data_IF_248095830622
#
_entry.id   IF_248095830622
#
_cell.length_a   1.000
_cell.length_b   1.000
_cell.length_c   1.000
_cell.angle_alpha   90.00
_cell.angle_beta   90.00
_cell.angle_gamma   90.00
#
_symmetry.space_group_name_H-M   'P 1'
#
loop_
_entity.id
_entity.type
_entity.pdbx_description
1 polymer ?
#
# COMPACT_ATOMS: atom_id res chain seq x y z
N UNK A 1 2.59 8.28 7.78
CA UNK A 1 1.51 8.88 7.27
C UNK A 1 0.55 7.62 7.16
N UNK A 2 -0.79 8.55 7.09
CA UNK A 2 -2.03 7.02 6.97
C UNK A 2 -2.43 7.63 6.16
N UNK A 3 -3.45 6.76 4.63
CA UNK A 3 -3.30 6.87 3.82
C UNK A 3 -4.86 5.97 3.26
N UNK A 4 -6.06 6.37 3.33
CA UNK A 4 -6.88 5.23 2.81
C UNK A 4 -6.56 4.28 1.71
N UNK A 5 -6.93 3.15 1.90
CA UNK A 5 -6.60 1.96 0.50
C UNK A 5 -8.01 0.73 0.91
N UNK A 6 -8.64 1.02 -0.75
CA UNK A 6 -9.82 -0.65 -0.93
C UNK A 6 -8.50 -1.80 -1.31
N UNK A 7 -8.87 -2.75 -0.08
CA UNK A 7 -7.97 -3.90 -0.49
C UNK A 7 -9.43 -4.68 -1.33
N UNK A 8 -8.92 -5.19 -2.47
CA UNK A 8 -9.36 -6.64 -2.89
C UNK A 8 -9.10 -7.93 -2.57
N UNK A 9 -9.72 -8.57 -1.55
CA UNK A 9 -9.39 -9.50 -0.98
C UNK A 9 -9.76 -10.69 -2.14
N UNK A 10 -9.55 -11.56 -3.15
CA UNK A 10 -9.91 -12.49 -3.96
C UNK A 10 -9.51 -13.55 -3.12
N UNK A 11 -11.30 -14.40 -3.78
CA UNK A 11 -11.81 -15.45 -2.83
C UNK A 11 -10.67 -16.72 -3.70
N UNK A 12 -9.86 -17.11 -2.42
CA UNK A 12 -9.37 -18.36 -2.57
C UNK A 12 -10.09 -19.89 -2.60
N UNK A 13 -10.60 -19.48 -3.89
CA UNK A 13 -11.54 -20.83 -3.97
C UNK A 13 -11.72 -22.27 -3.43
N UNK A 14 -12.39 -22.81 -2.49
CA UNK A 14 -12.16 -24.32 -1.82
C UNK A 14 -11.44 -25.20 -2.67
N UNK A 15 -10.07 -25.40 -1.84
CA UNK A 15 -9.69 -26.81 -2.31
C UNK A 15 -9.34 -26.84 -0.47
N UNK A 16 -10.34 -28.29 -0.06
CA UNK A 16 -10.20 -28.95 1.46
C UNK A 16 -10.42 -28.36 2.49
N UNK A 17 -11.23 -28.72 3.03
CA UNK A 17 -12.17 -28.25 4.45
C UNK A 17 -11.23 -27.91 5.73
N UNK A 18 -10.82 -26.85 5.48
CA UNK A 18 -9.63 -26.27 7.16
C UNK A 18 -9.57 -24.93 7.12
N UNK A 19 -10.01 -24.00 6.46
CA UNK A 19 -10.61 -22.25 6.39
C UNK A 19 -11.24 -21.88 5.48
N UNK A 20 -12.40 -21.88 5.31
CA UNK A 20 -13.33 -21.02 4.08
C UNK A 20 -12.76 -19.62 4.48
N UNK A 21 -11.96 -18.75 3.68
CA UNK A 21 -12.35 -17.16 3.58
C UNK A 21 -12.55 -16.96 2.85
N UNK A 22 -13.81 -16.50 3.12
CA UNK A 22 -15.15 -15.89 2.22
C UNK A 22 -14.64 -14.83 2.59
N UNK A 23 -14.54 -13.35 1.47
CA UNK A 23 -14.92 -12.01 2.03
C UNK A 23 -14.24 -11.22 0.62
N UNK A 24 -15.72 -11.64 0.14
CA UNK A 24 -15.93 -10.78 -1.59
C UNK A 24 -16.50 -9.29 -0.79
N UNK A 25 -15.53 -8.73 -0.37
CA UNK A 25 -15.89 -7.03 0.16
C UNK A 25 -14.65 -6.39 -0.24
N UNK A 26 -15.03 -5.29 -0.90
CA UNK A 26 -13.77 -4.13 -1.27
C UNK A 26 -13.90 -3.80 0.64
N UNK A 27 -12.41 -3.99 0.70
CA UNK A 27 -12.53 -3.50 2.81
C UNK A 27 -11.59 -2.03 2.49
N UNK A 28 -12.28 -0.85 2.81
CA UNK A 28 -11.83 0.27 3.53
C UNK A 28 -11.07 0.32 4.39
N UNK A 29 -9.69 0.51 4.27
CA UNK A 29 -8.74 -0.08 5.54
C UNK A 29 -7.70 1.41 5.54
N UNK A 30 -7.28 2.18 6.52
CA UNK A 30 -6.35 2.69 6.20
C UNK A 30 -4.97 2.00 6.62
N UNK A 31 -4.10 2.58 5.77
CA UNK A 31 -2.32 2.25 5.40
C UNK A 31 -1.61 3.04 6.21
N UNK A 32 -0.95 3.01 7.24
CA UNK A 32 0.30 3.35 7.85
C UNK A 32 1.70 3.39 6.82
N UNK A 33 2.17 3.99 6.37
CA UNK A 33 3.05 3.94 5.24
C UNK A 33 4.39 5.20 5.82
N UNK A 34 5.45 5.00 5.12
CA UNK A 34 6.55 5.74 4.95
C UNK A 34 6.89 5.72 3.45
N UNK A 35 7.26 6.75 2.88
CA UNK A 35 8.16 6.93 1.32
C UNK A 35 9.49 7.09 1.30
N UNK A 36 9.69 6.14 0.98
CA UNK A 36 11.47 5.83 1.03
C UNK A 36 12.17 6.48 -0.09
N UNK A 37 13.64 6.75 -0.59
CA UNK A 37 14.09 6.47 -2.14
C UNK A 37 15.22 5.50 -2.03
N UNK A 38 15.12 4.29 -3.09
CA UNK A 38 15.33 2.95 -2.72
C UNK A 38 15.98 3.02 -4.57
N UNK A 39 16.55 2.45 -4.79
CA UNK A 39 17.60 2.18 -6.50
C UNK A 39 17.28 2.98 -7.01
N UNK A 40 17.10 4.34 -6.89
CA UNK A 40 16.51 5.55 -8.17
C UNK A 40 15.15 5.69 -8.09
N UNK A 41 14.55 5.04 -7.33
CA UNK A 41 12.69 4.94 -7.00
C UNK A 41 12.05 5.42 -5.82
N UNK A 42 10.85 6.50 -5.75
CA UNK A 42 10.77 6.02 -4.48
C UNK A 42 9.75 4.70 -4.12
N UNK A 43 9.82 4.02 -2.89
CA UNK A 43 9.20 3.01 -2.49
C UNK A 43 8.17 2.92 -0.99
N UNK A 44 7.39 2.55 -1.37
CA UNK A 44 6.16 2.66 -0.23
C UNK A 44 6.63 1.32 0.99
N UNK A 45 6.83 1.69 2.04
CA UNK A 45 6.82 1.07 3.36
C UNK A 45 5.35 0.84 3.85
N UNK A 46 5.01 0.00 4.13
CA UNK A 46 3.58 -0.10 4.70
C UNK A 46 3.87 -0.49 6.28
N UNK A 47 3.41 -0.02 7.23
CA UNK A 47 3.78 -0.10 8.64
C UNK A 47 2.68 -1.00 9.04
N UNK A 48 1.63 -0.53 9.19
CA UNK A 48 0.37 -1.17 10.00
C UNK A 48 -0.97 -1.19 9.01
N UNK A 49 -1.34 -1.57 8.91
CA UNK A 49 -3.25 -1.93 8.47
C UNK A 49 -4.32 -1.70 9.46
N UNK A 50 -5.00 -0.67 9.19
CA UNK A 50 -5.86 -0.32 10.45
C UNK A 50 -7.43 -0.31 9.71
N UNK A 51 -8.28 -0.81 10.65
CA UNK A 51 -9.83 -0.90 10.17
C UNK A 51 -10.34 -0.45 11.07
N UNK A 52 -11.36 0.49 11.18
CA UNK A 52 -12.07 1.09 12.02
C UNK A 52 -11.11 1.69 13.53
N UNK A 53 -10.16 2.41 12.68
CA UNK A 53 -8.64 2.54 14.31
C UNK A 53 -8.03 1.53 14.71
N UNK A 54 -8.63 0.27 14.68
CA UNK A 54 -7.93 -0.81 14.73
C UNK A 54 -6.76 -1.23 14.55
N UNK A 55 -5.24 -1.30 14.77
CA UNK A 55 -4.49 -2.35 13.51
C UNK A 55 -4.49 -3.98 13.49
N UNK A 56 -5.15 -4.60 12.56
CA UNK A 56 -4.79 -5.60 12.29
C UNK A 56 -3.28 -6.27 12.30
N UNK A 57 -2.20 -5.73 11.75
CA UNK A 57 -1.20 -6.39 12.22
C UNK A 57 -0.98 -6.57 13.73
N UNK A 58 -1.35 -5.93 14.82
CA UNK A 58 -1.38 -6.17 15.84
C UNK A 58 -2.52 -6.67 16.70
N UNK A 59 -3.48 -7.44 16.11
CA UNK A 59 -4.62 -8.40 16.41
C UNK A 59 -3.63 -9.36 16.58
N UNK A 60 -4.52 -9.89 18.36
CA UNK A 60 -4.62 -11.19 18.56
C UNK A 60 -5.13 -12.42 17.83
N UNK A 61 -6.31 -11.96 17.00
CA UNK A 61 -6.75 -12.77 15.85
C UNK A 61 -5.63 -13.30 14.71
N UNK A 62 -5.20 -14.40 14.49
CA UNK A 62 -4.34 -14.85 13.24
C UNK A 62 -4.57 -14.45 12.05
N UNK A 63 -6.09 -14.18 11.77
CA UNK A 63 -6.82 -14.36 10.86
C UNK A 63 -6.77 -12.39 10.30
N UNK A 64 -6.74 -11.94 11.48
CA UNK A 64 -6.54 -10.25 11.13
C UNK A 64 -5.21 -10.26 10.80
N UNK A 65 -4.34 -10.58 11.20
CA UNK A 65 -3.39 -10.32 10.59
C UNK A 65 -2.31 -11.09 9.46
N UNK A 66 -3.43 -12.62 8.94
CA UNK A 66 -2.42 -13.03 7.68
C UNK A 66 -3.57 -11.77 6.54
N UNK A 67 -4.97 -11.58 7.13
CA UNK A 67 -5.24 -10.10 6.35
C UNK A 67 -4.89 -9.17 5.87
N UNK A 68 -3.92 -8.58 6.87
CA UNK A 68 -2.97 -7.45 7.00
C UNK A 68 -1.79 -7.59 6.41
N UNK A 69 -1.05 -8.91 6.39
CA UNK A 69 -0.03 -8.75 5.50
C UNK A 69 -0.18 -9.32 4.33
N UNK A 70 -1.21 -9.54 3.88
CA UNK A 70 -2.04 -9.63 1.96
C UNK A 70 -2.01 -8.15 1.62
N UNK A 71 -3.09 -7.74 2.63
CA UNK A 71 -3.25 -5.68 2.17
C UNK A 71 -1.76 -5.22 2.13
N UNK A 72 -0.92 -5.09 2.79
CA UNK A 72 0.55 -4.38 3.09
C UNK A 72 0.94 -5.14 1.77
N UNK A 73 1.26 -6.26 1.19
CA UNK A 73 2.00 -6.50 0.20
C UNK A 73 1.09 -6.34 -1.12
N UNK A 74 -0.16 -6.45 -1.28
CA UNK A 74 -1.29 -5.98 -2.47
C UNK A 74 -0.51 -4.13 -2.58
N UNK A 75 -0.68 -3.56 -1.32
CA UNK A 75 -0.62 -2.09 -1.19
C UNK A 75 0.46 -1.88 -1.66
N UNK A 76 1.80 -2.36 -1.61
CA UNK A 76 3.23 -1.69 -1.50
C UNK A 76 3.73 -2.24 -3.10
N UNK A 77 3.01 -3.32 -3.89
CA UNK A 77 2.98 -3.36 -5.30
C UNK A 77 1.54 -2.49 -6.22
N UNK A 78 1.27 -1.94 -5.33
CA UNK A 78 -0.21 -1.20 -6.40
C UNK A 78 0.76 0.29 -6.72
N UNK A 79 0.97 0.57 -7.70
CA UNK A 79 1.38 1.53 -8.43
C UNK A 79 0.81 2.49 -8.23
N UNK A 80 -1.35 2.76 -7.92
CA UNK A 80 -1.60 3.50 -7.89
C UNK A 80 -1.62 4.15 -6.50
N UNK A 81 -1.56 3.13 -5.80
CA UNK A 81 -1.16 3.55 -4.36
C UNK A 81 0.20 3.99 -3.62
N UNK A 82 1.13 4.03 -4.75
CA UNK A 82 3.04 4.44 -4.52
C UNK A 82 2.44 5.79 -5.46
N UNK A 83 1.90 5.98 -5.92
CA UNK A 83 1.69 7.60 -6.80
C UNK A 83 1.01 8.23 -5.59
N UNK A 84 -0.02 7.85 -4.88
CA UNK A 84 -0.61 8.96 -4.35
C UNK A 84 -0.19 8.80 -2.99
N UNK A 85 0.55 7.90 -2.26
CA UNK A 85 1.46 8.07 -1.69
C UNK A 85 2.65 9.23 -1.49
N UNK A 86 3.34 9.08 -2.50
CA UNK A 86 4.31 9.88 -3.30
C UNK A 86 4.13 11.64 -2.98
N UNK A 87 2.69 11.02 -3.64
CA UNK A 87 1.98 12.64 -3.80
C UNK A 87 2.01 13.63 -2.43
N UNK A 88 1.34 12.81 -1.85
CA UNK A 88 0.83 13.32 -0.23
C UNK A 88 1.43 13.56 0.63
N UNK A 89 3.00 12.69 0.59
CA UNK A 89 4.04 13.06 1.46
C UNK A 89 4.83 13.64 0.83
N UNK A 90 5.02 14.37 -0.06
CA UNK A 90 5.46 15.52 -0.89
C UNK A 90 6.78 15.92 -1.23
N UNK A 91 7.43 14.99 -0.42
CA UNK A 91 9.12 14.67 -0.66
C UNK A 91 9.58 14.30 -2.03
N UNK A 92 8.60 14.36 -2.96
CA UNK A 92 9.40 14.15 -4.62
C UNK A 92 8.61 14.92 -5.63
N UNK A 93 9.39 15.36 -6.49
CA UNK A 93 9.01 16.19 -7.77
C UNK A 93 8.94 14.97 -9.04
N UNK A 94 8.42 15.35 -9.76
CA UNK A 94 8.57 14.59 -10.96
C UNK A 94 9.25 16.23 -11.62
N UNK A 95 10.63 15.57 -12.18
CA UNK A 95 11.07 16.89 -13.09
C UNK A 95 11.51 16.12 -14.40
N UNK A 96 10.80 16.75 -15.41
CA UNK A 96 11.04 16.73 -16.54
C UNK A 96 12.56 17.37 -16.97
N UNK A 97 13.25 16.79 -17.55
CA UNK A 97 14.60 17.21 -18.24
C UNK A 97 14.60 18.02 -19.44
N UNK A 98 13.15 18.26 -20.24
CA UNK A 98 12.62 19.68 -20.65
C UNK A 98 11.39 19.52 -22.15
N UNK A 99 10.93 19.87 -22.60
CA UNK A 99 9.94 19.67 -23.21
C UNK A 99 9.80 18.76 -24.58
N UNK A 100 11.10 18.04 -24.44
CA UNK A 100 11.16 16.75 -25.48
C UNK A 100 11.63 15.69 -24.54
N UNK A 101 11.46 15.69 -23.10
CA UNK A 101 11.93 13.98 -22.54
C UNK A 101 10.70 13.79 -22.24
N UNK A 102 9.67 12.66 -22.58
CA UNK A 102 8.42 12.64 -22.03
C UNK A 102 8.76 11.10 -20.77
N UNK A 103 10.51 10.33 -20.71
CA UNK A 103 10.98 9.89 -19.80
C UNK A 103 11.15 10.42 -18.42
N UNK A 104 10.53 11.64 -18.27
CA UNK A 104 10.90 12.67 -16.91
C UNK A 104 11.18 11.51 -15.55
N UNK A 105 11.86 11.70 -14.63
CA UNK A 105 12.18 11.05 -13.35
C UNK A 105 11.77 11.74 -12.27
N UNK A 106 11.83 11.09 -11.24
CA UNK A 106 11.27 11.63 -10.01
C UNK A 106 12.72 11.93 -9.37
N UNK A 107 12.50 13.45 -8.57
CA UNK A 107 13.76 13.55 -7.90
C UNK A 107 12.96 13.93 -6.25
N UNK A 108 13.97 13.11 -5.61
CA UNK A 108 13.73 14.34 -4.45
C UNK A 108 13.58 15.49 -4.16
N UNK A 109 12.83 15.86 -3.64
CA UNK A 109 12.59 17.58 -3.46
C UNK A 109 13.68 17.55 -1.63
N UNK A 110 14.70 17.73 -1.96
CA UNK A 110 15.02 18.13 -0.45
C UNK A 110 14.36 19.40 0.74
N UNK A 111 13.56 18.70 1.34
CA UNK A 111 13.43 19.80 2.75
C UNK A 111 14.22 20.78 3.16
#
# INVERSE_FOLDING_TARGET
MRIPYTAQIPDAGTVDDATPFMLIECLEVELECEVEWEDGEPVVLVSDVYLDDRSLMQSDDPLARTIADRIQRDAEDDDAFIERAVDQDGSFSFRGLGPNDPDGRMVRVAA
#
